data_IF_592276913855
#
_entry.id   IF_592276913855
#
_cell.length_a   1.000
_cell.length_b   1.000
_cell.length_c   1.000
_cell.angle_alpha   90.00
_cell.angle_beta   90.00
_cell.angle_gamma   90.00
#
_symmetry.space_group_name_H-M   'P 1'
#
loop_
_entity.id
_entity.type
_entity.pdbx_description
1 polymer ?
#
# COMPACT_ATOMS: atom_id res chain seq x y z
N UNK A 1 3.93 27.16 35.34
CA UNK A 1 4.25 26.73 34.06
C UNK A 1 4.13 25.18 33.94
N UNK A 2 4.77 24.57 34.89
CA UNK A 2 4.52 22.99 34.63
C UNK A 2 3.37 22.03 34.58
N UNK A 3 2.14 22.24 34.54
CA UNK A 3 0.87 21.74 34.48
C UNK A 3 0.70 22.08 32.98
N UNK A 4 0.75 22.62 31.79
CA UNK A 4 0.71 22.62 30.84
C UNK A 4 1.42 21.18 29.88
N UNK A 5 2.77 21.39 30.88
CA UNK A 5 3.90 20.44 30.00
C UNK A 5 3.33 18.91 30.03
N UNK A 6 2.93 19.28 31.60
CA UNK A 6 2.60 17.16 31.74
C UNK A 6 1.21 16.84 30.90
N UNK A 7 0.68 17.66 30.57
CA UNK A 7 -0.67 17.18 29.62
C UNK A 7 -0.27 17.35 28.56
N UNK A 8 0.62 17.86 27.92
CA UNK A 8 1.11 17.77 26.74
C UNK A 8 1.77 16.82 26.43
N UNK A 9 2.88 15.75 27.13
CA UNK A 9 3.12 14.85 27.10
C UNK A 9 3.02 13.48 27.60
N UNK A 10 1.38 13.79 28.19
CA UNK A 10 0.19 12.81 28.48
C UNK A 10 -0.46 12.56 27.17
N UNK A 11 -0.57 13.56 26.47
CA UNK A 11 -1.58 13.46 25.12
C UNK A 11 -0.81 13.52 23.73
N UNK A 12 0.36 13.20 23.82
CA UNK A 12 0.61 13.18 22.34
C UNK A 12 1.06 11.31 22.29
N UNK A 13 1.79 10.64 23.41
CA UNK A 13 1.37 9.26 22.98
C UNK A 13 -0.05 8.48 22.66
N UNK A 14 -1.21 9.34 23.12
CA UNK A 14 -2.66 9.03 23.40
C UNK A 14 -2.62 8.77 21.96
N UNK A 15 -2.35 9.88 21.61
CA UNK A 15 -3.00 10.31 20.19
C UNK A 15 -1.68 9.47 18.71
N UNK A 16 -0.68 9.18 19.16
CA UNK A 16 -0.13 8.46 18.12
C UNK A 16 -0.75 6.93 18.12
N UNK A 17 -0.97 6.33 19.17
CA UNK A 17 -1.45 5.23 19.38
C UNK A 17 -2.61 4.98 18.73
N UNK A 18 -3.63 6.56 19.15
CA UNK A 18 -4.92 6.27 18.44
C UNK A 18 -5.36 6.38 16.83
N UNK A 19 -4.45 7.56 15.99
CA UNK A 19 -4.14 7.44 14.82
C UNK A 19 -3.55 6.11 14.30
N UNK A 20 -2.37 5.37 14.71
CA UNK A 20 -1.74 4.14 14.23
C UNK A 20 -2.57 3.16 14.69
N UNK A 21 -3.63 3.39 15.39
CA UNK A 21 -4.92 1.87 15.37
C UNK A 21 -5.86 2.37 14.76
N UNK A 22 -6.28 3.32 14.38
CA UNK A 22 -7.39 3.69 13.53
C UNK A 22 -6.54 3.66 11.87
N UNK A 23 -5.74 3.99 11.57
CA UNK A 23 -5.02 3.60 10.54
C UNK A 23 -5.01 1.58 10.17
N UNK A 24 -4.36 1.03 11.23
CA UNK A 24 -4.57 -0.06 10.96
C UNK A 24 -5.38 -0.78 10.28
N UNK A 25 -6.60 -0.32 11.52
CA UNK A 25 -8.20 -0.86 10.96
C UNK A 25 -8.86 -0.37 10.28
N UNK A 26 -8.24 0.52 9.42
CA UNK A 26 -8.50 1.07 7.98
C UNK A 26 -7.95 0.22 7.00
N UNK A 27 -6.79 -0.55 6.95
CA UNK A 27 -6.21 -1.27 5.98
C UNK A 27 -6.69 -2.78 5.93
N UNK A 28 -7.65 -3.21 6.78
CA UNK A 28 -8.06 -4.49 6.83
C UNK A 28 -9.28 -4.52 5.85
N UNK A 29 -10.27 -3.75 5.21
CA UNK A 29 -10.59 -4.14 4.58
C UNK A 29 -10.14 -3.99 2.88
N UNK A 30 -8.82 -3.59 2.87
CA UNK A 30 -8.26 -4.28 1.09
C UNK A 30 -7.89 -5.10 1.57
N UNK A 31 -7.07 -5.62 2.70
CA UNK A 31 -6.33 -6.92 2.59
C UNK A 31 -7.34 -8.24 2.63
N UNK A 32 -8.56 -7.92 2.76
CA UNK A 32 -9.66 -8.92 2.90
C UNK A 32 -10.24 -8.56 1.22
N UNK A 33 -10.29 -7.74 0.95
CA UNK A 33 -10.75 -7.83 -1.04
C UNK A 33 -9.80 -8.39 -1.29
N UNK A 34 -8.89 -8.02 -1.26
CA UNK A 34 -7.22 -8.81 -1.87
C UNK A 34 -7.19 -10.26 -2.10
N UNK A 35 -7.52 -10.82 -0.46
CA UNK A 35 -7.28 -12.05 -0.64
C UNK A 35 -8.95 -12.78 -1.00
N UNK A 36 -9.64 -12.32 -1.12
CA UNK A 36 -10.92 -12.53 -1.85
C UNK A 36 -11.31 -13.05 -3.35
N UNK A 37 -10.19 -11.91 -3.86
CA UNK A 37 -10.89 -11.29 -5.31
C UNK A 37 -9.71 -11.84 -6.17
N UNK A 38 -10.31 -12.23 -7.53
CA UNK A 38 -9.36 -12.69 -8.06
C UNK A 38 -8.97 -11.36 -9.63
N UNK A 39 -9.34 -10.60 -9.36
CA UNK A 39 -9.66 -9.49 -10.50
C UNK A 39 -7.90 -8.66 -10.35
N UNK A 40 -7.06 -9.13 -10.03
CA UNK A 40 -5.77 -8.70 -9.88
C UNK A 40 -5.08 -9.68 -10.63
N UNK A 41 -3.89 -9.78 -11.17
CA UNK A 41 -2.93 -10.33 -11.26
C UNK A 41 -2.02 -10.67 -10.56
N UNK A 42 -1.90 -12.28 -10.43
CA UNK A 42 -1.29 -12.81 -9.04
C UNK A 42 0.03 -11.94 -8.88
N UNK A 43 0.64 -11.23 -9.42
CA UNK A 43 1.90 -11.44 -9.38
C UNK A 43 1.81 -9.74 -8.73
N UNK A 44 0.89 -9.11 -9.16
CA UNK A 44 0.20 -7.65 -8.89
C UNK A 44 0.13 -7.49 -7.34
N UNK A 45 -1.30 -8.59 -6.89
CA UNK A 45 -2.11 -9.05 -5.82
C UNK A 45 -1.08 -9.43 -4.83
N UNK A 46 0.18 -10.03 -5.28
CA UNK A 46 1.10 -10.88 -3.82
C UNK A 46 1.85 -9.84 -3.31
N UNK A 47 2.39 -8.37 -4.43
CA UNK A 47 3.45 -7.36 -4.15
C UNK A 47 2.72 -7.09 -3.34
N UNK A 48 1.09 -6.57 -3.88
CA UNK A 48 0.05 -5.16 -3.12
C UNK A 48 0.05 -5.78 -1.64
N UNK A 49 -0.10 -7.18 -1.60
CA UNK A 49 -0.65 -7.85 0.08
C UNK A 49 0.72 -7.89 1.05
N UNK A 50 1.94 -8.10 -0.03
CA UNK A 50 3.39 -7.87 1.16
C UNK A 50 4.05 -6.81 1.29
N UNK A 51 3.24 -5.83 0.57
CA UNK A 51 3.31 -3.81 0.90
C UNK A 51 2.15 -3.50 2.09
N UNK A 52 1.63 -4.63 2.00
CA UNK A 52 0.33 -4.18 3.03
C UNK A 52 1.03 -4.62 4.36
N UNK A 53 1.62 -6.34 4.64
CA UNK A 53 1.89 -6.73 5.68
C UNK A 53 3.47 -5.93 5.85
N UNK A 54 4.17 -4.96 5.30
CA UNK A 54 5.11 -4.48 5.53
C UNK A 54 4.38 -2.86 6.34
N UNK A 55 3.07 -2.19 5.97
CA UNK A 55 2.87 -1.31 6.31
C UNK A 55 2.08 -1.92 8.24
N UNK A 56 1.25 -3.00 8.07
CA UNK A 56 0.73 -3.73 9.33
C UNK A 56 2.38 -3.51 10.29
N UNK A 57 3.44 -3.93 9.75
CA UNK A 57 4.53 -3.86 10.59
C UNK A 57 4.89 -2.46 11.25
N UNK A 58 4.69 -1.54 9.84
CA UNK A 58 5.13 -0.23 10.55
C UNK A 58 4.12 0.21 11.58
N UNK A 59 3.15 0.23 11.70
CA UNK A 59 2.04 0.52 12.42
C UNK A 59 1.98 -0.20 13.76
N UNK A 60 2.39 -1.60 13.57
CA UNK A 60 2.86 -2.49 14.78
C UNK A 60 3.67 -1.98 15.64
N UNK A 61 5.16 -1.67 15.06
CA UNK A 61 6.18 -1.35 15.35
C UNK A 61 6.17 0.23 16.65
N UNK A 62 5.38 1.07 15.74
CA UNK A 62 4.63 2.05 16.34
C UNK A 62 4.29 2.36 17.71
N UNK A 63 3.42 1.63 17.59
CA UNK A 63 2.44 1.03 18.76
C UNK A 63 3.26 0.62 19.95
N UNK A 64 3.93 -0.71 19.13
CA UNK A 64 5.36 -1.46 20.45
C UNK A 64 5.81 -0.15 20.88
N UNK A 65 6.78 0.76 20.28
CA UNK A 65 7.29 1.95 20.67
C UNK A 65 6.40 2.63 21.77
N UNK A 66 5.61 3.20 21.47
CA UNK A 66 5.01 4.06 22.57
C UNK A 66 4.55 3.52 23.67
N UNK A 67 3.72 2.21 23.57
CA UNK A 67 4.08 1.40 24.74
C UNK A 67 5.15 0.94 25.64
N UNK A 68 6.39 0.94 24.98
CA UNK A 68 7.45 0.50 25.06
C UNK A 68 7.86 1.54 26.29
N UNK A 69 7.73 2.85 26.00
CA UNK A 69 8.35 3.71 26.09
C UNK A 69 7.79 4.75 27.77
N UNK A 70 6.11 4.37 27.53
CA UNK A 70 5.34 4.38 28.78
C UNK A 70 5.50 3.05 30.25
N UNK A 71 5.65 2.39 29.66
CA UNK A 71 6.19 1.57 30.99
C UNK A 71 7.79 1.75 30.99
N UNK A 72 8.45 1.94 30.21
CA UNK A 72 10.40 2.38 31.03
C UNK A 72 10.56 3.17 31.67
N UNK A 73 9.36 4.48 31.87
CA UNK A 73 8.97 5.51 32.47
C UNK A 73 8.52 4.82 34.25
N UNK A 74 7.89 4.00 33.92
CA UNK A 74 6.99 3.40 34.94
C UNK A 74 7.70 2.22 35.89
N UNK A 75 8.43 1.47 34.89
CA UNK A 75 8.88 -0.03 35.67
C UNK A 75 10.04 -0.41 34.92
N UNK A 76 11.39 0.27 34.45
CA UNK A 76 12.53 -0.67 34.26
C UNK A 76 13.54 0.49 34.75
N UNK A 77 14.51 0.28 35.70
CA UNK A 77 15.72 0.75 35.63
C UNK A 77 17.17 0.74 34.43
N UNK A 78 17.76 1.46 34.52
CA UNK A 78 18.79 1.72 33.61
C UNK A 78 18.85 0.38 32.68
N UNK A 79 18.89 -0.65 31.71
CA UNK A 79 19.67 -1.62 30.89
C UNK A 79 19.35 -1.82 29.68
N UNK A 80 19.57 -1.52 28.75
CA UNK A 80 19.45 -2.41 27.36
C UNK A 80 18.32 -0.79 26.50
N UNK A 81 18.90 -0.20 25.51
CA UNK A 81 18.07 0.77 25.34
C UNK A 81 17.21 0.21 24.03
N UNK A 82 15.87 -0.76 24.56
CA UNK A 82 15.42 -1.17 23.82
C UNK A 82 14.45 -0.30 22.40
N UNK A 83 14.62 0.71 22.47
CA UNK A 83 14.07 1.82 22.07
C UNK A 83 14.96 1.65 20.36
N UNK A 84 16.14 1.81 20.46
CA UNK A 84 16.72 1.41 19.23
C UNK A 84 16.18 0.40 18.36
N UNK A 85 15.76 -0.98 19.11
CA UNK A 85 15.75 -1.84 18.03
C UNK A 85 14.24 -1.59 17.61
N UNK A 86 13.13 -1.28 18.66
CA UNK A 86 11.97 -0.56 17.79
C UNK A 86 12.03 0.04 16.59
N UNK A 87 12.60 1.19 16.79
CA UNK A 87 12.78 2.17 15.64
C UNK A 87 13.82 1.51 14.33
N UNK A 88 15.29 0.37 14.61
CA UNK A 88 15.57 -0.10 13.28
C UNK A 88 14.08 -0.92 12.77
N UNK A 89 13.52 -2.01 13.62
CA UNK A 89 12.53 -2.48 13.00
C UNK A 89 11.34 -1.89 12.44
N UNK A 90 10.82 -0.69 12.66
CA UNK A 90 10.47 0.23 12.28
C UNK A 90 10.62 0.75 10.63
N UNK A 91 11.72 1.68 11.05
CA UNK A 91 12.87 1.50 9.83
C UNK A 91 12.99 0.91 8.17
N UNK A 92 12.76 -0.65 8.80
CA UNK A 92 13.03 -1.34 8.15
C UNK A 92 11.84 -2.10 7.26
N UNK A 93 10.81 -2.30 8.38
CA UNK A 93 9.25 -1.89 7.66
C UNK A 93 8.60 -0.57 6.34
N UNK A 94 9.16 -0.03 7.01
CA UNK A 94 9.75 1.41 5.95
C UNK A 94 9.71 1.60 4.62
N UNK A 95 11.34 1.12 5.00
CA UNK A 95 12.21 1.05 4.01
C UNK A 95 11.49 -0.47 3.07
N UNK A 96 11.47 -1.41 3.40
CA UNK A 96 10.57 -2.72 2.75
C UNK A 96 9.17 -1.92 1.73
N UNK A 97 8.14 -1.46 2.17
CA UNK A 97 6.92 -0.92 1.82
C UNK A 97 7.78 0.45 0.63
N UNK A 98 8.41 0.98 1.02
CA UNK A 98 8.96 1.76 -0.21
C UNK A 98 9.53 0.93 -1.36
N UNK A 99 10.32 -0.11 -1.17
CA UNK A 99 10.57 -1.17 -2.04
C UNK A 99 9.98 -1.57 -3.02
N UNK A 100 8.68 -2.69 -2.13
CA UNK A 100 7.73 -2.87 -2.69
C UNK A 100 6.73 -1.75 -3.64
N UNK A 101 6.62 -0.92 -3.12
CA UNK A 101 5.70 0.26 -4.09
C UNK A 101 6.71 0.53 -5.46
N UNK A 102 7.95 0.20 -5.25
CA UNK A 102 8.66 0.14 -6.56
C UNK A 102 8.93 -0.95 -7.69
N UNK A 103 8.83 -1.88 -6.74
CA UNK A 103 8.78 -3.15 -7.79
C UNK A 103 7.21 -3.73 -8.43
N UNK A 104 6.23 -3.26 -7.47
CA UNK A 104 5.24 -2.79 -8.17
C UNK A 104 5.13 -1.75 -9.44
N UNK A 105 5.56 -1.03 -9.54
CA UNK A 105 5.34 -0.07 -10.62
C UNK A 105 6.37 -0.78 -11.55
N UNK A 106 7.49 -1.31 -11.42
CA UNK A 106 8.37 -2.07 -12.34
C UNK A 106 7.33 -2.93 -12.98
N UNK A 107 6.45 -4.09 -12.01
CA UNK A 107 5.63 -4.69 -12.30
C UNK A 107 4.76 -4.37 -13.29
N UNK A 108 3.74 -3.53 -12.93
CA UNK A 108 3.31 -2.97 -13.62
C UNK A 108 3.64 -2.26 -15.31
N UNK A 109 5.02 -1.31 -15.34
CA UNK A 109 5.36 -1.27 -16.62
C UNK A 109 5.84 -2.46 -17.52
N UNK A 110 6.42 -3.85 -17.03
CA UNK A 110 6.78 -5.04 -17.37
C UNK A 110 5.58 -5.00 -18.11
N UNK A 111 4.60 -5.50 -17.52
CA UNK A 111 2.61 -5.91 -17.98
C UNK A 111 2.33 -4.94 -19.07
N UNK A 112 2.44 -3.53 -18.60
CA UNK A 112 1.94 -2.86 -19.68
C UNK A 112 3.06 -3.43 -21.63
N UNK A 113 4.10 -3.18 -21.21
CA UNK A 113 5.19 -3.41 -22.44
C UNK A 113 4.85 -5.02 -22.99
N UNK A 114 4.56 -6.23 -21.93
CA UNK A 114 4.40 -7.30 -22.37
C UNK A 114 2.65 -7.83 -22.75
N UNK A 115 2.17 -7.13 -22.70
CA UNK A 115 0.33 -7.14 -22.59
C UNK A 115 -0.08 -8.48 -23.66
N UNK A 116 0.65 -9.02 -24.35
CA UNK A 116 0.35 -9.34 -25.24
C UNK A 116 0.73 -11.13 -24.64
N UNK A 117 1.82 -11.15 -24.28
CA UNK A 117 2.32 -12.71 -23.56
C UNK A 117 2.74 -12.62 -22.07
N UNK A 118 1.85 -11.23 -21.18
CA UNK A 118 1.95 -11.50 -20.02
C UNK A 118 1.25 -12.23 -19.18
N UNK A 119 0.22 -12.79 -19.36
CA UNK A 119 -0.88 -13.82 -19.26
C UNK A 119 -0.19 -15.37 -19.03
N UNK A 120 0.82 -15.72 -20.64
CA UNK A 120 0.95 -16.82 -20.64
C UNK A 120 2.69 -17.16 -19.77
N UNK A 121 3.35 -15.60 -19.80
CA UNK A 121 4.68 -15.56 -18.53
C UNK A 121 3.73 -15.95 -17.24
N UNK A 122 2.30 -15.82 -17.02
CA UNK A 122 1.92 -15.69 -15.24
C UNK A 122 2.44 -16.67 -14.07
N UNK A 123 2.78 -17.77 -15.01
CA UNK A 123 2.91 -19.00 -13.71
C UNK A 123 4.35 -18.40 -12.62
N UNK A 124 5.18 -17.70 -13.70
CA UNK A 124 6.51 -17.31 -12.69
C UNK A 124 6.26 -16.51 -11.50
N UNK A 125 6.36 -17.06 -10.58
CA UNK A 125 6.49 -16.75 -9.22
C UNK A 125 8.09 -15.94 -9.26
N UNK A 126 8.83 -15.75 -10.13
CA UNK A 126 10.18 -15.48 -10.65
C UNK A 126 10.40 -14.12 -9.89
N UNK A 127 9.28 -12.91 -10.39
CA UNK A 127 9.26 -11.70 -10.03
C UNK A 127 8.83 -10.77 -8.75
N UNK A 128 7.95 -11.76 -8.11
CA UNK A 128 7.75 -11.96 -6.47
C UNK A 128 8.91 -12.19 -6.17
N UNK A 129 9.97 -13.49 -6.18
CA UNK A 129 11.11 -14.41 -5.88
C UNK A 129 11.87 -13.15 -5.57
N UNK A 130 12.38 -12.64 -6.88
CA UNK A 130 13.27 -11.13 -7.36
C UNK A 130 12.85 -10.11 -6.11
N UNK A 131 11.43 -9.52 -6.01
CA UNK A 131 11.24 -8.47 -5.45
C UNK A 131 11.57 -8.82 -3.94
N UNK A 132 11.27 -9.90 -3.46
CA UNK A 132 11.35 -10.34 -1.92
C UNK A 132 12.90 -10.27 -1.53
N UNK A 133 13.61 -10.84 -2.60
CA UNK A 133 14.97 -11.30 -2.32
C UNK A 133 16.19 -9.58 -2.58
N UNK A 134 15.70 -9.33 -3.42
CA UNK A 134 16.10 -7.34 -3.26
C UNK A 134 15.93 -6.66 -1.95
N UNK A 135 14.59 -6.54 -2.11
CA UNK A 135 13.58 -5.69 -1.10
C UNK A 135 14.06 -5.94 0.20
N UNK A 136 14.56 -7.40 0.77
CA UNK A 136 15.03 -7.63 2.03
C UNK A 136 16.08 -7.41 2.53
N UNK A 137 17.10 -8.03 1.63
CA UNK A 137 18.18 -7.20 2.11
C UNK A 137 18.64 -6.12 1.88
N UNK A 138 18.11 -5.22 1.28
CA UNK A 138 18.23 -3.61 0.67
C UNK A 138 17.79 -3.24 2.18
N UNK A 139 16.36 -3.25 2.55
CA UNK A 139 16.04 -2.73 3.29
C UNK A 139 16.66 -2.98 5.07
N UNK A 140 16.81 -4.15 5.24
CA UNK A 140 17.79 -4.17 6.25
C UNK A 140 18.69 -4.08 6.41
N UNK A 141 19.85 -3.40 5.07
CA UNK A 141 20.97 -2.92 4.94
C UNK A 141 20.73 -1.22 4.96
N UNK A 142 19.68 -0.86 4.88
CA UNK A 142 19.43 0.71 5.18
C UNK A 142 19.20 0.95 6.30
N UNK A 143 18.28 0.49 6.90
CA UNK A 143 18.01 0.28 8.32
C UNK A 143 19.07 -0.20 9.29
N UNK A 144 20.16 -0.97 9.21
CA UNK A 144 21.37 -0.79 9.76
C UNK A 144 21.99 0.51 9.29
N UNK A 145 22.80 0.71 7.95
CA UNK A 145 23.49 2.17 8.20
C UNK A 145 22.62 3.13 8.48
N UNK A 146 21.40 3.47 8.61
CA UNK A 146 20.76 4.50 8.83
C UNK A 146 20.97 4.67 10.55
N UNK A 147 20.51 3.32 11.56
CA UNK A 147 20.58 3.42 12.70
C UNK A 147 21.65 3.17 13.03
N UNK A 148 22.09 1.69 13.22
CA UNK A 148 23.12 1.05 13.10
C UNK A 148 24.37 1.63 13.27
N UNK A 149 24.72 2.70 12.40
CA UNK A 149 25.84 3.45 12.04
C UNK A 149 25.71 4.45 11.94
N UNK A 150 24.71 4.93 12.85
CA UNK A 150 24.21 6.43 12.85
C UNK A 150 24.16 7.21 11.87
N UNK A 151 24.23 6.97 10.65
CA UNK A 151 24.25 7.85 9.26
C UNK A 151 22.84 8.28 8.68
N UNK A 152 22.05 9.10 9.91
CA UNK A 152 20.82 9.72 9.06
C UNK A 152 20.15 10.17 7.99
N UNK A 153 21.73 11.10 7.37
CA UNK A 153 21.45 11.98 6.39
C UNK A 153 21.38 10.51 5.45
N UNK A 154 22.37 10.32 5.29
CA UNK A 154 22.27 9.19 4.14
C UNK A 154 20.88 8.52 3.98
N UNK A 155 20.50 8.04 5.50
CA UNK A 155 19.05 7.36 5.09
C UNK A 155 17.79 8.08 4.89
N UNK A 156 17.93 8.94 5.37
CA UNK A 156 16.69 10.58 4.58
C UNK A 156 17.20 10.41 3.00
N UNK A 157 18.14 10.82 2.41
CA UNK A 157 18.35 10.72 0.82
C UNK A 157 18.25 9.67 0.44
N UNK A 158 18.82 8.80 0.72
CA UNK A 158 18.17 7.28 0.06
C UNK A 158 16.42 6.58 -0.24
N UNK A 159 15.74 7.17 0.89
CA UNK A 159 14.81 7.20 1.07
C UNK A 159 13.96 8.48 -0.02
N UNK A 160 14.11 9.38 0.03
CA UNK A 160 14.21 10.65 -0.59
C UNK A 160 13.98 10.16 -2.05
N UNK A 161 15.16 10.04 -2.50
CA UNK A 161 15.50 9.01 -4.00
C UNK A 161 14.81 8.15 -4.58
N UNK A 162 14.14 7.37 -3.60
CA UNK A 162 13.89 6.17 -3.58
C UNK A 162 12.18 6.34 -4.02
N UNK A 163 11.45 7.32 -3.09
CA UNK A 163 10.35 8.12 -3.41
C UNK A 163 10.23 9.09 -4.62
N UNK A 164 11.14 9.81 -4.89
CA UNK A 164 10.84 10.39 -6.55
C UNK A 164 10.74 9.35 -7.45
N UNK A 165 11.94 8.28 -7.48
CA UNK A 165 11.80 7.47 -8.71
C UNK A 165 10.62 6.50 -8.20
N UNK A 166 9.92 6.15 -7.38
CA UNK A 166 8.65 5.32 -7.62
C UNK A 166 7.47 6.23 -7.76
N UNK A 167 7.68 7.63 -8.11
CA UNK A 167 6.82 9.21 -8.43
C UNK A 167 6.98 8.55 -9.96
N UNK A 168 8.21 9.13 -10.37
CA UNK A 168 8.62 9.61 -11.90
C UNK A 168 8.39 7.89 -12.77
N UNK A 169 8.72 7.20 -11.87
CA UNK A 169 8.12 5.94 -12.66
C UNK A 169 6.76 5.39 -13.02
N UNK A 170 5.71 5.59 -11.96
CA UNK A 170 4.35 5.69 -11.68
C UNK A 170 3.85 6.65 -12.73
N UNK A 171 4.08 7.95 -12.85
CA UNK A 171 3.67 9.01 -14.01
C UNK A 171 4.26 8.09 -15.43
N UNK A 172 5.46 7.89 -15.64
CA UNK A 172 6.00 7.30 -17.19
C UNK A 172 4.91 5.94 -17.16
N UNK A 173 4.69 4.89 -16.52
CA UNK A 173 3.62 4.14 -16.57
C UNK A 173 2.00 4.65 -16.77
N UNK A 174 1.94 5.73 -16.27
CA UNK A 174 -0.20 5.98 -16.62
C UNK A 174 0.26 6.67 -17.75
N UNK A 175 0.91 7.61 -18.35
CA UNK A 175 1.58 8.62 -19.35
C UNK A 175 1.08 7.16 -20.56
N UNK A 176 2.62 6.32 -20.15
CA UNK A 176 2.49 5.25 -21.50
C UNK A 176 1.35 4.43 -21.62
N UNK A 177 1.02 3.58 -20.81
CA UNK A 177 -0.55 3.03 -20.80
C UNK A 177 -1.55 3.86 -21.54
N UNK A 178 -1.92 5.01 -21.22
CA UNK A 178 -2.94 5.72 -21.67
C UNK A 178 -2.56 6.19 -23.00
N UNK A 179 -1.33 6.24 -23.77
CA UNK A 179 -1.32 6.43 -25.18
C UNK A 179 -1.06 4.64 -25.69
N UNK A 180 -0.38 3.94 -25.22
CA UNK A 180 -0.68 2.65 -25.93
C UNK A 180 -2.13 2.30 -25.89
N UNK A 181 -2.70 2.20 -24.90
CA UNK A 181 -4.11 1.99 -25.07
C UNK A 181 -5.14 2.87 -25.80
N UNK A 182 -4.92 4.10 -26.20
CA UNK A 182 -5.48 4.56 -27.07
C UNK A 182 -4.88 4.44 -28.35
N UNK A 183 -4.00 4.01 -28.81
CA UNK A 183 -3.42 3.23 -29.61
C UNK A 183 -4.02 2.18 -30.25
N UNK A 184 -3.67 1.34 -29.57
CA UNK A 184 -4.46 -0.04 -29.68
C UNK A 184 -5.57 -0.62 -29.93
N UNK A 185 -6.76 0.64 -29.77
CA UNK A 185 -7.61 0.62 -29.57
C UNK A 185 -8.31 1.31 -30.88
N UNK A 186 -7.70 1.72 -31.59
CA UNK A 186 -7.70 1.73 -33.04
C UNK A 186 -7.36 0.86 -34.27
N UNK A 187 -7.05 -0.16 -33.96
CA UNK A 187 -6.72 -1.17 -34.61
C UNK A 187 -7.76 -2.47 -33.87
N UNK A 188 -7.60 -3.83 -35.12
CA UNK A 188 -8.09 -5.07 -34.98
C UNK A 188 -7.13 -5.50 -33.91
N UNK A 189 -7.66 -5.16 -32.53
CA UNK A 189 -6.55 -6.00 -31.78
C UNK A 189 -7.85 -7.28 -30.85
N UNK A 190 -7.18 -8.53 -30.79
CA UNK A 190 -8.20 -9.43 -30.18
C UNK A 190 -8.38 -9.11 -29.20
N UNK A 191 -9.88 -9.50 -28.57
CA UNK A 191 -10.66 -9.26 -27.38
C UNK A 191 -9.67 -9.30 -26.26
N UNK A 192 -8.90 -10.82 -25.60
CA UNK A 192 -8.07 -10.77 -24.92
C UNK A 192 -6.96 -9.38 -24.63
N UNK A 193 -6.59 -9.27 -25.72
CA UNK A 193 -5.76 -8.05 -25.54
C UNK A 193 -6.33 -6.66 -25.15
N UNK A 194 -7.10 -6.28 -25.59
CA UNK A 194 -8.12 -5.09 -25.73
C UNK A 194 -8.50 -5.05 -23.65
N UNK A 195 -8.68 -6.54 -23.20
CA UNK A 195 -9.22 -6.34 -21.75
C UNK A 195 -7.98 -6.10 -20.81
N UNK A 196 -7.08 -6.88 -21.35
CA UNK A 196 -5.70 -6.92 -20.46
C UNK A 196 -5.61 -5.50 -20.82
N UNK A 197 -5.32 -4.41 -21.24
CA UNK A 197 -4.72 -3.20 -21.79
C UNK A 197 -5.79 -2.31 -21.02
N UNK A 198 -6.94 -2.75 -20.94
CA UNK A 198 -8.57 -2.43 -20.24
C UNK A 198 -7.86 -2.15 -18.69
N UNK A 199 -7.14 -3.44 -18.26
CA UNK A 199 -7.40 -3.85 -16.87
C UNK A 199 -6.49 -3.01 -16.12
N UNK A 200 -4.75 -2.80 -17.08
CA UNK A 200 -3.69 -2.38 -16.54
C UNK A 200 -3.50 -0.58 -16.59
N UNK A 201 -4.90 0.28 -17.60
CA UNK A 201 -4.87 1.69 -17.84
C UNK A 201 -5.95 1.45 -16.20
N UNK A 202 -6.99 1.21 -15.87
CA UNK A 202 -7.69 0.75 -15.44
C UNK A 202 -6.77 1.45 -13.95
N UNK A 203 -6.31 0.15 -13.93
CA UNK A 203 -5.30 0.21 -12.38
C UNK A 203 -4.27 1.26 -12.34
N UNK A 204 -3.86 1.58 -13.55
CA UNK A 204 -2.98 2.24 -13.22
C UNK A 204 -3.96 4.35 -13.35
N UNK A 205 -4.97 4.41 -13.51
CA UNK A 205 -5.65 5.48 -13.22
C UNK A 205 -5.95 5.13 -11.51
N UNK A 206 -5.80 4.15 -10.98
CA UNK A 206 -6.55 4.41 -9.60
C UNK A 206 -4.96 4.43 -8.86
N UNK A 207 -3.95 3.87 -9.04
CA UNK A 207 -2.62 3.55 -8.27
C UNK A 207 -1.87 4.99 -8.50
N UNK A 208 -1.81 5.34 -9.35
CA UNK A 208 -0.98 6.63 -9.99
C UNK A 208 -1.53 8.25 -8.53
N UNK A 209 -2.29 7.78 -8.47
CA UNK A 209 -3.21 9.64 -7.16
C UNK A 209 -2.88 8.86 -6.57
N UNK A 210 -2.53 7.67 -5.66
CA UNK A 210 -2.80 6.77 -4.42
C UNK A 210 -1.24 7.09 -3.97
N UNK A 211 0.05 6.64 -5.10
CA UNK A 211 1.10 6.56 -4.96
C UNK A 211 1.68 8.39 -4.46
N UNK A 212 1.02 9.06 -5.64
CA UNK A 212 1.70 10.55 -5.56
C UNK A 212 1.09 11.07 -3.94
N UNK A 213 0.04 11.18 -3.63
CA UNK A 213 -0.80 11.10 -2.55
C UNK A 213 0.63 10.64 -1.37
N UNK A 214 0.59 9.56 -1.26
CA UNK A 214 1.26 8.85 -0.57
C UNK A 214 2.89 9.06 -0.18
N UNK A 215 3.51 9.32 -1.69
CA UNK A 215 4.59 9.96 -1.45
C UNK A 215 4.35 11.32 -1.08
N UNK A 216 3.96 11.97 -1.56
CA UNK A 216 3.72 13.57 -0.95
C UNK A 216 3.96 13.17 0.32
N UNK A 217 2.94 12.72 0.94
CA UNK A 217 3.09 12.43 2.55
C UNK A 217 4.20 11.76 3.02
N UNK A 218 4.66 10.88 2.95
CA UNK A 218 6.07 10.60 3.31
C UNK A 218 7.15 11.61 3.02
N UNK A 219 6.91 12.48 1.94
CA UNK A 219 8.01 13.36 1.85
C UNK A 219 7.90 14.54 2.77
N UNK A 220 6.48 14.75 3.12
CA UNK A 220 6.25 15.98 4.37
C UNK A 220 6.56 14.89 5.45
N UNK A 221 6.53 13.92 5.72
CA UNK A 221 6.84 12.97 7.14
C UNK A 221 8.33 13.61 7.23
N UNK A 222 9.25 13.29 5.96
CA UNK A 222 10.47 13.53 6.57
C UNK A 222 11.04 14.46 7.14
N UNK A 223 10.32 15.96 6.92
CA UNK A 223 10.45 17.37 7.47
C UNK A 223 10.87 16.93 8.99
N UNK A 224 9.86 16.56 10.11
CA UNK A 224 10.14 16.47 11.43
C UNK A 224 11.78 16.02 11.70
N UNK A 225 11.88 14.85 10.88
CA UNK A 225 13.38 14.10 11.11
C UNK A 225 14.37 14.93 11.08
N UNK A 226 14.52 15.59 9.38
CA UNK A 226 15.39 16.60 9.75
C UNK A 226 15.39 17.68 10.37
N UNK A 227 14.64 18.31 10.63
CA UNK A 227 14.22 19.46 12.12
C UNK A 227 14.76 19.04 13.25
N UNK A 228 14.92 17.86 13.46
CA UNK A 228 15.30 17.29 15.00
C UNK A 228 16.65 16.90 14.29
N UNK A 229 17.33 16.55 13.33
CA UNK A 229 18.42 16.33 13.56
C UNK A 229 19.54 17.56 13.08
N UNK A 230 19.15 18.57 12.96
CA UNK A 230 19.26 20.22 12.83
C UNK A 230 19.68 20.91 14.31
N UNK A 231 18.79 20.05 15.04
CA UNK A 231 18.71 20.56 16.53
C UNK A 231 17.52 21.57 16.89
N UNK A 232 16.89 21.80 15.99
CA UNK A 232 15.91 22.91 16.14
C UNK A 232 14.17 22.48 16.34
N UNK A 233 14.11 21.13 17.33
CA UNK A 233 12.87 20.41 17.42
C UNK A 233 13.11 19.63 18.94
N UNK A 234 12.04 19.70 19.89
CA UNK A 234 12.20 18.41 20.87
C UNK A 234 11.80 17.00 20.11
N UNK A 235 12.79 16.45 20.26
CA UNK A 235 12.80 14.77 19.82
C UNK A 235 11.29 14.21 19.77
N UNK A 236 10.43 13.94 21.05
CA UNK A 236 9.35 13.24 21.39
C UNK A 236 8.42 13.85 20.26
N UNK A 237 8.27 15.41 20.12
CA UNK A 237 7.53 15.81 19.22
C UNK A 237 7.64 15.52 17.80
N UNK A 238 8.73 15.77 17.53
CA UNK A 238 9.23 15.44 16.11
C UNK A 238 8.95 13.99 15.50
N UNK A 239 9.32 13.30 16.46
CA UNK A 239 8.77 11.90 16.26
C UNK A 239 7.36 11.65 15.99
N UNK A 240 6.50 12.29 17.34
CA UNK A 240 5.14 12.00 17.03
C UNK A 240 4.18 12.35 15.74
N UNK A 241 5.22 13.50 15.27
CA UNK A 241 4.73 14.05 13.76
C UNK A 241 5.22 13.19 12.67
N UNK A 242 6.95 12.40 12.69
CA UNK A 242 6.47 11.87 11.83
C UNK A 242 6.37 9.98 11.75
N UNK A 243 5.73 9.88 12.90
CA UNK A 243 4.73 8.49 13.18
C UNK A 243 3.03 8.78 13.05
N UNK A 244 2.79 10.20 12.86
CA UNK A 244 1.78 10.41 12.69
C UNK A 244 1.51 10.54 11.21
N UNK A 245 2.50 11.09 10.08
CA UNK A 245 2.41 11.13 8.52
C UNK A 245 2.20 10.09 8.32
N UNK A 246 2.97 8.62 8.82
CA UNK A 246 3.27 7.54 8.45
C UNK A 246 2.23 7.01 8.39
N UNK A 247 1.12 7.17 9.57
CA UNK A 247 -0.29 5.71 9.96
C UNK A 247 -1.36 6.85 9.35
N UNK A 248 -1.46 7.98 8.76
CA UNK A 248 -1.93 8.45 7.68
C UNK A 248 -1.56 8.54 6.13
N UNK A 249 -0.59 8.19 6.07
CA UNK A 249 0.27 7.78 4.74
C UNK A 249 -0.62 6.43 4.52
N UNK A 250 -0.22 5.20 5.15
CA UNK A 250 -0.78 3.82 5.11
C UNK A 250 -2.24 3.54 5.14
N UNK A 251 -3.23 4.71 6.13
CA UNK A 251 -4.83 4.46 5.67
C UNK A 251 -4.94 5.40 4.39
N UNK A 252 -4.84 6.62 4.22
CA UNK A 252 -4.99 7.45 2.37
C UNK A 252 -4.43 6.62 1.34
N UNK A 253 -3.26 5.54 1.36
CA UNK A 253 -3.04 5.07 0.21
C UNK A 253 -4.05 3.77 -0.28
N UNK A 254 -4.29 3.36 1.14
CA UNK A 254 -5.00 2.16 0.62
C UNK A 254 -6.72 2.47 0.57
N UNK A 255 -6.90 3.10 0.91
CA UNK A 255 -8.37 3.87 1.25
C UNK A 255 -8.78 4.38 -0.63
N UNK A 256 -7.46 4.77 -0.80
CA UNK A 256 -7.71 5.33 -2.48
C UNK A 256 -7.33 4.22 -3.49
N UNK A 257 -6.72 3.59 -3.08
CA UNK A 257 -6.76 2.57 -4.19
C UNK A 257 -7.71 1.51 -3.74
N UNK A 258 -8.73 1.72 -3.15
CA UNK A 258 -9.80 0.60 -3.10
C UNK A 258 -10.69 1.49 -3.73
N UNK A 259 -11.00 2.62 -3.59
CA UNK A 259 -11.91 3.38 -3.82
C UNK A 259 -11.56 3.86 -5.59
N UNK A 260 -10.71 3.89 -5.86
CA UNK A 260 -10.07 4.79 -7.30
C UNK A 260 -10.42 3.32 -8.04
N UNK A 261 -10.23 1.88 -7.58
CA UNK A 261 -10.23 0.69 -9.13
C UNK A 261 -11.65 0.62 -8.84
N UNK A 262 -12.32 0.48 -10.00
CA UNK A 262 -13.67 -0.10 -9.96
C UNK A 262 -14.06 -1.45 -9.52
N UNK A 263 -13.19 -2.04 -10.00
CA UNK A 263 -13.41 -3.72 -9.46
C UNK A 263 -13.13 -3.86 -8.53
N UNK A 264 -11.95 -3.55 -7.41
CA UNK A 264 -11.73 -3.29 -6.21
C UNK A 264 -12.44 -2.87 -5.13
N UNK A 265 -13.48 -1.90 -5.81
CA UNK A 265 -14.55 -1.00 -5.26
C UNK A 265 -15.92 -1.38 -5.25
N UNK A 266 -16.12 -1.93 -6.50
CA UNK A 266 -17.22 -3.24 -6.36
C UNK A 266 -17.16 -4.64 -5.48
N UNK A 267 -15.64 -5.31 -5.51
CA UNK A 267 -15.62 -6.37 -4.04
C UNK A 267 -16.12 -5.78 -2.78
N UNK A 268 -15.13 -4.98 -2.73
CA UNK A 268 -15.58 -4.04 -1.36
C UNK A 268 -16.97 -4.25 -0.89
N UNK A 269 -17.59 -3.48 -1.76
CA UNK A 269 -19.41 -3.15 -1.63
C UNK A 269 -20.04 -4.54 -1.58
N UNK A 270 -19.75 -5.60 -2.33
CA UNK A 270 -20.20 -7.12 -2.51
C UNK A 270 -19.84 -7.51 -0.71
N UNK A 271 -18.38 -7.61 -0.55
CA UNK A 271 -18.06 -8.35 1.11
C UNK A 271 -18.30 -7.97 1.86
N UNK A 272 -18.76 -6.24 1.79
CA UNK A 272 -19.12 -5.63 3.30
C UNK A 272 -21.04 -5.21 3.26
N UNK A 273 -21.39 -5.11 1.83
CA UNK A 273 -22.90 -4.62 1.76
C UNK A 273 -23.45 -6.56 2.58
N UNK A 274 -23.07 -7.55 2.54
CA UNK A 274 -23.73 -8.64 2.87
C UNK A 274 -23.53 -8.72 4.36
N UNK A 275 -22.60 -8.01 4.83
CA UNK A 275 -22.05 -8.12 6.30
C UNK A 275 -23.89 -7.17 6.99
N UNK A 276 -23.67 -6.14 6.37
CA UNK A 276 -24.47 -5.22 7.23
C UNK A 276 -26.22 -5.46 6.71
N UNK A 277 -25.95 -6.48 5.25
CA UNK A 277 -27.92 -6.68 5.07
C UNK A 277 -27.50 -8.07 5.54
N UNK A 278 -28.63 -8.55 6.49
CA UNK A 278 -28.81 -9.27 7.87
C UNK A 278 -29.77 -10.38 6.35
N UNK A 279 -30.09 -11.52 6.74
CA UNK A 279 -29.92 -12.83 5.89
C UNK A 279 -30.85 -12.39 4.95
N UNK A 280 -30.59 -11.98 3.88
CA UNK A 280 -31.86 -11.88 2.60
C UNK A 280 -32.19 -13.81 2.60
N UNK A 281 -33.18 -14.04 2.68
CA UNK A 281 -33.45 -15.29 2.30
C UNK A 281 -32.96 -16.06 0.75
N UNK A 282 -32.10 -16.89 0.35
CA UNK A 282 -31.56 -17.14 -0.39
C UNK A 282 -33.07 -17.97 -0.96
N UNK A 283 -33.72 -17.30 -1.86
CA UNK A 283 -34.77 -17.89 -2.95
C UNK A 283 -33.58 -18.61 -3.81
N UNK A 284 -33.24 -20.21 -3.39
CA UNK A 284 -32.89 -20.83 -4.65
C UNK A 284 -33.86 -21.41 -5.67
N UNK A 285 -33.21 -20.21 -6.34
CA UNK A 285 -34.44 -20.22 -7.89
C UNK A 285 -33.73 -21.32 -8.46
N UNK A 286 -34.13 -22.61 -8.58
CA UNK A 286 -34.02 -24.26 -9.29
C UNK A 286 -34.09 -23.64 -10.50
N UNK A 287 -32.49 -23.44 -11.36
CA UNK A 287 -33.15 -22.89 -12.62
C UNK A 287 -32.78 -24.66 -13.14
N UNK A 288 -33.52 -24.57 -14.02
CA UNK A 288 -33.62 -26.05 -14.81
C UNK A 288 -32.20 -25.64 -16.22
N UNK A 289 -32.02 -26.68 -16.08
CA UNK A 289 -30.69 -27.28 -16.57
C UNK A 289 -30.43 -26.61 -18.41
N UNK A 290 -31.26 -26.47 -19.07
CA UNK A 290 -31.42 -25.92 -20.45
C UNK A 290 -30.90 -24.98 -21.20
N UNK A 291 -31.91 -24.00 -19.90
CA UNK A 291 -31.90 -22.78 -20.30
C UNK A 291 -30.56 -22.00 -19.46
N UNK A 292 -29.69 -22.28 -19.05
CA UNK A 292 -28.60 -21.82 -18.25
C UNK A 292 -27.42 -21.38 -19.77
N UNK A 293 -27.13 -22.06 -20.57
CA UNK A 293 -26.27 -21.42 -21.04
C UNK A 293 -26.30 -20.06 -22.57
N UNK A 294 -27.57 -20.49 -22.63
CA UNK A 294 -28.12 -19.92 -23.56
C UNK A 294 -28.09 -18.35 -22.69
N UNK A 295 -28.43 -18.01 -21.93
CA UNK A 295 -28.87 -16.87 -20.67
C UNK A 295 -27.31 -16.48 -20.17
N UNK A 296 -26.53 -17.34 -19.84
CA UNK A 296 -24.73 -17.22 -19.49
C UNK A 296 -24.41 -16.50 -20.47
N UNK A 297 -24.37 -16.30 -21.70
CA UNK A 297 -24.35 -16.13 -23.15
C UNK A 297 -24.51 -14.80 -23.38
N UNK A 298 -25.78 -14.76 -23.28
CA UNK A 298 -26.36 -13.16 -23.25
C UNK A 298 -26.08 -12.37 -22.17
N UNK A 299 -25.66 -12.67 -20.95
CA UNK A 299 -25.39 -11.71 -20.02
C UNK A 299 -23.93 -11.42 -19.61
N UNK A 300 -23.16 -12.74 -20.24
CA UNK A 300 -21.76 -12.19 -20.47
C UNK A 300 -21.68 -11.03 -21.64
N UNK A 301 -22.57 -10.81 -22.63
CA UNK A 301 -22.25 -10.05 -23.63
C UNK A 301 -23.02 -8.52 -23.01
N UNK A 302 -23.84 -8.63 -22.34
CA UNK A 302 -24.66 -7.31 -21.88
C UNK A 302 -23.76 -6.74 -21.06
N UNK A 303 -22.72 -7.87 -19.70
CA UNK A 303 -21.63 -7.13 -18.89
C UNK A 303 -20.40 -6.86 -19.99
N UNK A 304 -20.27 -7.13 -20.91
CA UNK A 304 -19.31 -6.66 -22.04
C UNK A 304 -19.99 -5.39 -22.33
N UNK A 305 -21.62 -5.43 -22.73
CA UNK A 305 -21.83 -4.55 -23.60
C UNK A 305 -21.86 -2.81 -22.38
N UNK A 306 -22.24 -3.15 -20.97
CA UNK A 306 -22.05 -2.29 -20.22
C UNK A 306 -20.67 -1.79 -19.74
N UNK A 307 -19.37 -2.44 -19.96
CA UNK A 307 -18.51 -2.40 -19.57
C UNK A 307 -17.95 -1.15 -20.82
N UNK A 308 -18.35 -1.04 -21.51
CA UNK A 308 -17.94 0.00 -23.11
C UNK A 308 -18.76 1.14 -23.56
N UNK A 309 -19.80 0.85 -22.63
CA UNK A 309 -20.20 2.77 -22.34
C UNK A 309 -20.05 3.10 -21.44
#
# INVERSE_FOLDING_TARGET
MSSSEDSFHRFVPIMEIGVASISGLSMIPLFIVLYNTAVLHPNCKTILILSQLAQFGIVAMQIALVVYEYNKQVYLPDGIDGEEVYLLVHEFFYAMSTMLALFLAIERFIACLKARTYEESSKSYLGIFVALAISIPLSASWSYVSHGLGHYYIGIATIFCAEVAVLVLSFVLFFYSVTVYAKEMNYAVPLRERYQMNEIVQYSRAFVPSICVSSLIKIIGLIPVFVWQEGWGQYGFMRALFFTAHSINCAVMKNMLLMGHSALRRAFLKTFAVCCIAPRRRNRVIFSSNDTVSKATDNHFDMLNSIWR
#
